data_IF_398535249393
#
_entry.id   IF_398535249393
#
_cell.length_a   1.000
_cell.length_b   1.000
_cell.length_c   1.000
_cell.angle_alpha   90.00
_cell.angle_beta   90.00
_cell.angle_gamma   90.00
#
_symmetry.space_group_name_H-M   'P 1'
#
loop_
_entity.id
_entity.type
_entity.pdbx_description
1 polymer ?
#
# COMPACT_ATOMS: atom_id res chain seq x y z
N UNK A 1 -10.90 -7.88 -5.16
CA UNK A 1 -10.35 -7.27 -4.32
C UNK A 1 -9.13 -6.82 -5.01
N UNK A 2 -8.75 -5.58 -4.74
CA UNK A 2 -7.44 -4.74 -5.69
C UNK A 2 -5.94 -5.40 -5.69
N UNK A 3 -5.92 -6.43 -4.20
CA UNK A 3 -4.53 -7.19 -4.73
C UNK A 3 -4.25 -8.58 -5.49
N UNK A 4 -5.83 -9.08 -5.29
CA UNK A 4 -5.74 -10.02 -6.11
C UNK A 4 -5.94 -9.42 -8.07
N UNK A 5 -6.32 -8.13 -8.04
CA UNK A 5 -6.00 -8.09 -9.36
C UNK A 5 -4.97 -7.57 -10.27
N UNK A 6 -4.29 -6.93 -9.09
CA UNK A 6 -2.94 -6.62 -9.23
C UNK A 6 -1.71 -7.84 -9.62
N UNK A 7 -1.97 -8.68 -8.68
CA UNK A 7 -1.36 -10.29 -9.09
C UNK A 7 -1.49 -10.84 -10.19
N UNK A 8 -2.90 -10.78 -10.70
CA UNK A 8 -3.45 -11.53 -11.85
C UNK A 8 -2.88 -11.19 -12.95
N UNK A 9 -2.35 -10.62 -13.26
CA UNK A 9 -1.30 -10.43 -14.73
C UNK A 9 -2.14 -9.98 -15.51
N UNK A 10 -3.32 -9.27 -15.75
CA UNK A 10 -3.53 -7.93 -17.09
C UNK A 10 -2.36 -7.90 -17.33
N UNK A 11 -1.34 -8.30 -18.24
CA UNK A 11 -0.61 -7.79 -19.07
C UNK A 11 -1.49 -7.16 -20.17
N UNK A 12 -1.81 -5.55 -19.59
CA UNK A 12 -2.66 -4.96 -20.59
C UNK A 12 -1.88 -4.89 -22.19
N UNK A 13 -2.35 -5.95 -22.94
CA UNK A 13 -1.20 -6.19 -24.17
C UNK A 13 -1.78 -4.32 -24.84
N UNK A 14 -0.39 -4.02 -24.56
CA UNK A 14 -0.66 -1.89 -24.23
C UNK A 14 -1.52 -1.52 -25.10
N UNK A 15 -2.47 -1.41 -24.60
CA UNK A 15 -3.78 -0.63 -25.32
C UNK A 15 -3.44 0.63 -26.18
N UNK A 16 -3.59 0.11 -27.49
CA UNK A 16 -2.81 1.72 -28.21
C UNK A 16 -4.31 3.14 -27.70
N UNK A 17 -3.32 4.31 -26.77
CA UNK A 17 -3.85 5.01 -26.88
C UNK A 17 -5.05 5.47 -27.03
N UNK A 18 -5.46 5.05 -28.46
CA UNK A 18 -6.34 5.57 -29.28
C UNK A 18 -7.78 4.67 -29.00
N UNK A 19 -7.47 3.64 -28.07
CA UNK A 19 -9.07 2.69 -27.73
C UNK A 19 -9.15 2.74 -26.02
N UNK A 20 -9.24 4.27 -25.81
CA UNK A 20 -10.07 4.20 -24.11
C UNK A 20 -11.47 3.52 -24.13
N UNK A 21 -11.60 2.00 -24.64
CA UNK A 21 -13.05 1.77 -24.37
C UNK A 21 -13.16 0.99 -23.04
N UNK A 22 -12.08 1.09 -22.02
CA UNK A 22 -12.30 0.60 -20.63
C UNK A 22 -12.70 1.92 -20.23
N UNK A 23 -13.95 1.90 -19.71
CA UNK A 23 -14.64 2.61 -18.56
C UNK A 23 -14.34 2.01 -17.11
N UNK A 24 -13.65 2.65 -16.63
CA UNK A 24 -13.61 1.74 -15.06
C UNK A 24 -14.91 1.80 -14.29
N UNK A 25 -15.90 2.74 -14.51
CA UNK A 25 -17.23 2.40 -14.41
C UNK A 25 -17.99 0.83 -14.25
N UNK A 26 -17.87 0.03 -15.37
CA UNK A 26 -17.96 -1.20 -15.63
C UNK A 26 -17.66 -1.93 -14.74
N UNK A 27 -16.50 -1.90 -14.15
CA UNK A 27 -15.80 -2.85 -12.53
C UNK A 27 -16.73 -2.87 -11.67
N UNK A 28 -17.52 -4.04 -11.22
CA UNK A 28 -17.80 -4.18 -9.89
C UNK A 28 -17.40 -3.50 -9.00
N UNK A 29 -15.74 -3.55 -8.74
CA UNK A 29 -15.29 -3.21 -7.73
C UNK A 29 -14.89 -1.54 -7.82
N UNK A 30 -15.26 -1.13 -8.51
CA UNK A 30 -15.13 0.35 -8.74
C UNK A 30 -16.05 0.97 -8.90
N UNK A 31 -17.26 0.42 -8.64
CA UNK A 31 -18.57 1.06 -8.48
C UNK A 31 -18.41 0.72 -6.67
N UNK A 32 -18.07 0.10 -5.93
CA UNK A 32 -18.54 -0.33 -4.32
C UNK A 32 -17.51 0.65 -3.99
N UNK A 33 -16.42 0.85 -4.14
CA UNK A 33 -15.50 1.96 -3.25
C UNK A 33 -15.57 3.72 -3.90
N UNK A 34 -16.37 3.80 -5.34
CA UNK A 34 -16.73 4.86 -6.05
C UNK A 34 -18.15 5.32 -4.99
N UNK A 35 -19.00 4.56 -4.78
CA UNK A 35 -20.39 4.51 -4.08
C UNK A 35 -20.25 5.20 -2.60
N UNK A 36 -18.78 4.25 -2.01
CA UNK A 36 -18.81 5.17 -0.51
C UNK A 36 -17.62 6.45 -0.90
N UNK A 37 -17.00 6.70 -1.89
CA UNK A 37 -16.78 8.19 -1.78
C UNK A 37 -17.27 9.35 -2.15
N UNK A 38 -18.30 8.79 -2.67
CA UNK A 38 -19.64 10.03 -3.09
C UNK A 38 -20.99 9.72 -2.09
N UNK A 39 -20.31 9.03 -1.05
CA UNK A 39 -22.13 9.22 -0.14
C UNK A 39 -21.76 10.69 0.78
N UNK A 40 -21.20 11.49 0.41
CA UNK A 40 -21.08 12.65 1.35
C UNK A 40 -22.51 13.58 1.48
N UNK A 41 -22.82 13.36 0.00
CA UNK A 41 -24.08 14.46 -0.12
C UNK A 41 -25.38 13.55 0.87
N UNK A 42 -25.66 12.06 0.41
CA UNK A 42 -26.39 11.85 1.41
C UNK A 42 -26.60 11.35 2.93
N UNK A 43 -25.26 11.25 2.95
CA UNK A 43 -24.65 10.74 4.91
C UNK A 43 -25.17 12.49 5.14
N UNK A 44 -25.14 13.59 4.57
CA UNK A 44 -25.24 15.01 5.28
C UNK A 44 -27.08 14.84 5.11
N UNK A 45 -27.24 14.65 3.96
CA UNK A 45 -29.22 14.46 3.75
C UNK A 45 -29.89 13.73 5.02
N UNK A 46 -28.69 12.62 5.16
CA UNK A 46 -29.45 11.90 6.25
C UNK A 46 -29.15 12.35 7.52
N UNK A 47 -28.26 12.66 8.31
CA UNK A 47 -27.77 13.49 9.55
C UNK A 47 -29.16 14.54 9.27
N UNK A 48 -29.41 15.35 8.71
CA UNK A 48 -30.42 16.67 8.77
C UNK A 48 -31.46 16.04 8.87
N UNK A 49 -32.06 14.33 8.39
CA UNK A 49 -33.39 14.01 8.42
C UNK A 49 -32.92 13.53 10.40
N UNK A 50 -32.32 13.05 10.63
CA UNK A 50 -31.80 12.25 11.95
C UNK A 50 -32.09 12.90 12.66
N UNK A 51 -31.56 14.18 12.84
CA UNK A 51 -31.86 15.28 13.83
C UNK A 51 -33.02 15.63 14.42
N UNK A 52 -34.34 15.70 13.28
CA UNK A 52 -35.15 15.94 13.56
C UNK A 52 -36.05 14.48 14.43
N UNK A 53 -35.55 13.74 14.36
CA UNK A 53 -36.02 12.39 14.93
C UNK A 53 -36.98 12.26 16.20
N UNK A 54 -37.55 12.32 16.59
CA UNK A 54 -38.31 12.09 18.14
C UNK A 54 -37.48 11.50 18.71
N UNK A 55 -37.29 10.99 19.71
CA UNK A 55 -36.56 10.22 20.70
C UNK A 55 -37.30 8.20 20.34
N UNK A 56 -36.99 7.29 20.17
CA UNK A 56 -37.78 6.28 20.19
C UNK A 56 -36.97 5.37 20.14
N UNK A 57 -37.10 4.02 20.65
CA UNK A 57 -36.35 2.57 20.59
C UNK A 57 -35.02 2.76 21.72
N UNK A 58 -33.69 2.39 20.71
CA UNK A 58 -32.66 3.04 21.05
C UNK A 58 -32.15 4.34 20.92
N UNK A 59 -32.78 4.80 20.51
CA UNK A 59 -32.30 6.36 20.12
C UNK A 59 -32.98 7.45 20.60
N UNK A 60 -32.07 7.85 21.65
CA UNK A 60 -32.36 8.81 23.10
C UNK A 60 -32.34 10.03 22.28
N UNK A 61 -32.80 10.82 23.29
CA UNK A 61 -32.61 11.98 23.15
C UNK A 61 -30.87 12.55 23.07
N UNK A 62 -30.74 13.49 22.28
CA UNK A 62 -29.45 13.96 21.79
C UNK A 62 -28.14 12.90 21.24
N UNK A 63 -29.47 11.78 20.48
CA UNK A 63 -28.26 10.87 19.75
C UNK A 63 -26.98 11.31 18.98
N UNK A 64 -25.54 10.04 18.85
CA UNK A 64 -24.64 11.25 18.58
C UNK A 64 -24.99 11.22 17.23
N UNK A 65 -25.80 11.47 16.05
CA UNK A 65 -25.43 11.30 14.94
C UNK A 65 -24.63 11.45 14.39
N UNK A 66 -23.68 12.58 14.52
CA UNK A 66 -22.47 13.41 13.74
C UNK A 66 -21.18 12.09 14.06
N UNK A 67 -21.45 11.51 15.01
CA UNK A 67 -20.29 10.33 15.02
C UNK A 67 -20.52 9.00 14.31
N UNK A 68 -21.51 8.94 13.67
CA UNK A 68 -21.87 8.08 12.47
C UNK A 68 -20.92 8.52 10.95
N UNK A 69 -21.27 10.04 10.97
CA UNK A 69 -20.30 10.64 9.85
C UNK A 69 -19.10 10.82 9.78
N UNK A 70 -18.53 11.10 11.40
CA UNK A 70 -17.32 10.87 11.44
C UNK A 70 -16.85 9.46 11.29
N UNK A 71 -17.01 8.39 11.35
CA UNK A 71 -17.42 6.88 11.00
C UNK A 71 -16.76 6.86 9.79
N UNK A 72 -17.94 7.42 9.23
CA UNK A 72 -18.07 7.45 7.25
C UNK A 72 -17.10 8.13 6.69
N UNK A 73 -16.58 9.49 7.66
CA UNK A 73 -15.44 9.79 6.91
C UNK A 73 -14.17 9.40 7.15
N UNK A 74 -13.92 8.58 8.16
CA UNK A 74 -12.93 7.50 7.88
C UNK A 74 -12.71 6.29 7.71
N UNK A 75 -14.09 5.71 7.38
CA UNK A 75 -14.24 5.13 5.91
C UNK A 75 -13.68 5.53 4.77
N UNK A 76 -13.99 6.54 4.12
CA UNK A 76 -13.77 7.27 2.90
C UNK A 76 -12.67 7.64 2.74
N UNK A 77 -11.84 7.78 3.79
CA UNK A 77 -10.08 8.35 3.74
C UNK A 77 -9.97 6.90 3.33
N UNK A 78 -9.91 5.79 3.74
CA UNK A 78 -9.59 4.28 3.58
C UNK A 78 -10.12 3.90 1.83
N UNK A 79 -11.32 4.67 1.77
CA UNK A 79 -11.76 3.86 0.37
C UNK A 79 -11.00 4.82 -0.80
N UNK A 80 -10.36 5.98 -0.23
CA UNK A 80 -9.53 6.83 -1.69
C UNK A 80 -8.22 6.36 -1.93
N UNK A 81 -7.71 5.31 -0.67
CA UNK A 81 -6.33 4.21 -1.02
C UNK A 81 -6.66 3.43 -1.89
N UNK A 82 -7.90 2.42 -1.46
CA UNK A 82 -8.09 1.30 -2.40
C UNK A 82 -8.46 1.93 -3.75
N UNK A 83 -9.39 3.06 -3.82
CA UNK A 83 -9.55 3.72 -5.07
C UNK A 83 -8.09 3.75 -5.86
N UNK A 84 -6.95 4.61 -4.75
CA UNK A 84 -5.52 4.57 -5.60
C UNK A 84 -4.86 3.21 -6.10
N UNK A 85 -5.52 2.40 -5.23
CA UNK A 85 -4.76 1.10 -5.22
C UNK A 85 -5.28 -0.12 -6.68
N UNK A 86 -6.74 0.39 -6.78
CA UNK A 86 -6.99 0.26 -7.95
C UNK A 86 -6.88 0.79 -9.69
N UNK A 87 -6.22 1.90 -9.36
CA UNK A 87 -5.49 3.18 -10.29
C UNK A 87 -4.03 2.13 -10.88
N UNK A 88 -3.58 1.70 -9.74
CA UNK A 88 -2.44 0.98 -10.23
C UNK A 88 -2.62 -0.30 -10.92
N UNK A 89 -3.59 -0.90 -10.69
CA UNK A 89 -4.57 -1.97 -11.61
C UNK A 89 -4.27 -1.53 -13.24
N UNK A 90 -5.22 -0.40 -13.09
CA UNK A 90 -5.36 0.12 -14.51
C UNK A 90 -4.24 1.14 -15.29
N UNK A 91 -2.84 1.18 -14.47
CA UNK A 91 -1.84 1.71 -14.90
C UNK A 91 -1.20 1.31 -16.22
N UNK A 92 -0.74 2.10 -17.04
CA UNK A 92 -0.07 1.69 -18.49
C UNK A 92 1.26 1.05 -17.90
N UNK A 93 2.04 1.84 -17.25
CA UNK A 93 3.57 1.42 -16.53
C UNK A 93 3.13 0.67 -15.38
N UNK A 94 3.20 -0.64 -14.98
CA UNK A 94 3.50 -1.35 -14.16
C UNK A 94 4.60 -2.20 -14.12
N UNK A 95 4.89 -2.75 -12.83
CA UNK A 95 5.69 -3.87 -12.73
C UNK A 95 5.50 -5.02 -13.04
N UNK A 96 7.20 -5.72 -13.61
CA UNK A 96 6.61 -7.00 -14.35
C UNK A 96 6.19 -7.67 -13.58
N UNK A 97 5.32 -8.75 -13.93
CA UNK A 97 4.12 -9.66 -13.09
C UNK A 97 5.62 -10.75 -11.99
N UNK A 98 6.59 -10.86 -12.52
CA UNK A 98 7.61 -11.72 -11.99
C UNK A 98 8.02 -10.73 -10.51
N UNK A 99 8.48 -9.37 -10.45
CA UNK A 99 8.64 -8.47 -9.57
C UNK A 99 7.37 -8.29 -8.72
N UNK A 100 5.82 -8.92 -9.04
CA UNK A 100 5.08 -8.59 -8.39
C UNK A 100 4.96 -9.79 -7.09
N UNK A 101 5.08 -10.90 -7.78
CA UNK A 101 4.85 -12.13 -7.04
C UNK A 101 5.64 -12.55 -6.13
N UNK A 102 7.03 -11.77 -6.34
CA UNK A 102 7.84 -11.46 -4.85
C UNK A 102 6.94 -11.68 -4.01
N UNK A 103 6.15 -10.63 -3.89
CA UNK A 103 5.70 -9.73 -2.42
C UNK A 103 4.46 -10.64 -2.29
N UNK A 104 3.76 -11.38 -3.49
CA UNK A 104 2.23 -11.99 -3.35
C UNK A 104 1.33 -12.48 -1.84
N UNK A 105 2.34 -13.03 -1.55
CA UNK A 105 2.06 -13.77 -0.03
C UNK A 105 1.77 -12.76 0.84
N UNK A 106 2.69 -12.04 0.82
CA UNK A 106 2.36 -10.69 1.66
C UNK A 106 1.63 -9.66 1.82
N UNK A 107 1.47 -8.93 -0.30
CA UNK A 107 0.19 -7.98 -0.52
C UNK A 107 -1.25 -9.52 0.38
N UNK A 108 -1.75 -10.21 -0.44
CA UNK A 108 -2.56 -11.02 -0.32
C UNK A 108 -3.35 -10.99 1.31
N UNK A 109 -2.23 -11.49 2.19
CA UNK A 109 -2.45 -11.36 3.97
C UNK A 109 -2.86 -10.27 4.24
N UNK A 110 -2.23 -8.97 3.69
CA UNK A 110 -2.52 -7.72 4.21
C UNK A 110 -3.88 -7.07 4.14
N UNK A 111 -3.84 -7.47 2.82
CA UNK A 111 -5.05 -7.08 1.66
C UNK A 111 -6.51 -8.03 2.75
N UNK A 112 -6.19 -9.47 2.66
CA UNK A 112 -7.49 -10.02 3.42
C UNK A 112 -7.42 -9.38 4.69
N UNK A 113 -6.44 -9.19 5.63
CA UNK A 113 -6.64 -9.09 7.22
C UNK A 113 -6.94 -7.90 7.22
N UNK A 114 -6.62 -6.85 6.49
CA UNK A 114 -7.70 -5.46 6.48
C UNK A 114 -9.01 -5.51 5.94
N UNK A 115 -9.42 -6.19 4.94
CA UNK A 115 -11.21 -6.80 4.78
C UNK A 115 -11.65 -7.16 5.99
N UNK A 116 -11.20 -8.10 6.63
CA UNK A 116 -11.99 -8.65 8.05
C UNK A 116 -12.08 -7.70 8.68
N UNK A 117 -10.80 -6.77 9.03
CA UNK A 117 -11.66 -5.48 9.53
C UNK A 117 -12.69 -5.20 9.37
N UNK A 118 -12.44 -4.29 8.74
CA UNK A 118 -13.53 -3.53 7.53
C UNK A 118 -14.65 -4.37 7.63
N UNK A 119 -15.08 -5.56 7.36
CA UNK A 119 -16.32 -6.54 7.73
C UNK A 119 -16.71 -6.76 9.24
N UNK A 120 -15.95 -6.78 9.88
CA UNK A 120 -16.33 -7.10 11.37
C UNK A 120 -17.09 -5.76 11.80
N UNK A 121 -16.20 -4.71 11.93
CA UNK A 121 -16.64 -3.39 11.52
C UNK A 121 -17.81 -3.25 11.56
N UNK A 122 -18.22 -3.29 10.21
CA UNK A 122 -19.51 -3.30 9.48
C UNK A 122 -20.31 -4.08 10.24
N UNK A 123 -20.12 -4.91 10.43
CA UNK A 123 -21.01 -6.65 11.38
C UNK A 123 -21.19 -6.13 12.83
N UNK A 124 -20.41 -5.40 13.50
CA UNK A 124 -20.72 -4.30 14.67
C UNK A 124 -21.75 -3.08 14.67
N UNK A 125 -21.30 -2.39 13.83
CA UNK A 125 -22.10 -1.38 13.28
C UNK A 125 -23.81 -1.85 13.44
N UNK A 126 -24.01 -2.69 12.05
CA UNK A 126 -25.18 -3.36 11.94
C UNK A 126 -26.01 -3.36 13.29
N UNK A 127 -25.18 -4.81 14.04
CA UNK A 127 -26.01 -4.92 15.30
C UNK A 127 -25.81 -3.79 16.66
N UNK A 128 -25.47 -3.14 16.01
CA UNK A 128 -25.23 -1.72 17.66
C UNK A 128 -24.32 -2.33 18.46
N UNK A 129 -23.61 -3.23 18.30
CA UNK A 129 -22.54 -3.66 19.08
C UNK A 129 -21.07 -3.09 19.36
N UNK A 130 -20.24 -3.32 20.15
CA UNK A 130 -19.12 -2.67 20.48
C UNK A 130 -18.38 -4.37 20.55
N UNK A 131 -16.74 -3.35 20.02
CA UNK A 131 -15.76 -4.25 19.90
C UNK A 131 -15.51 -5.43 20.84
N UNK A 132 -15.03 -6.48 20.47
CA UNK A 132 -15.17 -7.48 21.51
C UNK A 132 -13.78 -7.10 22.39
N UNK A 133 -13.23 -7.45 23.65
CA UNK A 133 -12.48 -7.19 24.01
C UNK A 133 -11.02 -8.41 23.12
N UNK A 134 -9.92 -7.01 22.45
CA UNK A 134 -9.18 -7.71 22.25
C UNK A 134 -8.34 -6.65 20.66
N UNK A 135 -7.04 -6.34 20.52
CA UNK A 135 -6.77 -6.08 19.22
C UNK A 135 -7.39 -6.32 18.15
N UNK A 136 -8.61 -5.83 17.33
CA UNK A 136 -9.10 -5.82 16.13
C UNK A 136 -7.97 -6.12 14.84
N UNK A 137 -7.20 -4.55 15.16
CA UNK A 137 -5.63 -4.63 14.36
C UNK A 137 -4.62 -5.52 13.93
N UNK A 138 -4.70 -6.52 15.66
CA UNK A 138 -3.61 -6.71 15.81
C UNK A 138 -2.53 -7.57 14.56
N UNK A 139 -3.57 -8.81 13.60
CA UNK A 139 -3.63 -9.43 12.80
C UNK A 139 -3.19 -8.78 11.42
N UNK A 140 -4.09 -7.29 11.03
CA UNK A 140 -3.61 -6.91 9.96
C UNK A 140 -2.11 -5.88 10.06
N UNK A 141 -1.63 -5.60 11.52
CA UNK A 141 -0.52 -5.25 12.08
C UNK A 141 0.76 -6.07 11.68
N UNK A 142 0.34 -7.27 11.93
CA UNK A 142 1.52 -7.78 12.02
C UNK A 142 1.68 -8.67 10.46
N UNK A 143 0.57 -8.76 9.71
CA UNK A 143 0.84 -9.07 8.29
C UNK A 143 1.53 -7.84 7.55
N UNK A 144 1.28 -6.26 7.87
CA UNK A 144 1.82 -5.06 7.36
C UNK A 144 3.49 -5.22 7.54
N UNK A 145 3.54 -5.61 9.16
CA UNK A 145 5.60 -5.64 9.28
C UNK A 145 6.00 -6.94 8.68
N UNK A 146 5.01 -7.78 8.53
CA UNK A 146 5.77 -8.99 7.61
C UNK A 146 5.95 -8.55 6.10
N UNK A 147 5.09 -7.78 5.60
CA UNK A 147 5.35 -6.96 4.27
C UNK A 147 6.29 -6.07 4.28
N UNK A 148 6.64 -5.47 5.15
CA UNK A 148 7.43 -4.37 5.17
C UNK A 148 9.13 -4.76 5.59
N UNK A 149 9.18 -6.18 6.35
CA UNK A 149 10.19 -6.90 6.61
C UNK A 149 11.20 -7.28 5.09
N UNK A 150 9.72 -7.51 4.03
CA UNK A 150 9.88 -8.20 3.12
C UNK A 150 10.33 -7.60 2.15
N UNK A 151 10.19 -6.22 2.27
CA UNK A 151 9.92 -5.21 1.00
C UNK A 151 11.77 -4.67 1.80
N UNK A 152 11.98 -4.51 2.89
CA UNK A 152 13.41 -4.52 3.31
C UNK A 152 14.32 -5.45 2.51
N UNK A 153 14.24 -6.35 3.36
CA UNK A 153 15.40 -7.53 2.22
C UNK A 153 15.15 -7.60 0.79
N UNK A 154 14.02 -7.41 0.59
CA UNK A 154 13.52 -7.47 -1.15
C UNK A 154 14.08 -6.00 -1.94
N UNK A 155 14.96 -4.95 -1.22
CA UNK A 155 14.64 -3.51 -1.44
C UNK A 155 15.10 -3.67 -3.33
N UNK A 156 15.97 -4.44 -3.59
CA UNK A 156 16.51 -4.46 -4.58
C UNK A 156 15.46 -4.53 -5.95
N UNK A 157 14.15 -5.40 -5.23
CA UNK A 157 13.30 -5.64 -6.47
C UNK A 157 12.50 -4.51 -7.16
N UNK A 158 12.43 -3.31 -5.59
CA UNK A 158 11.39 -2.36 -6.15
C UNK A 158 12.07 -1.36 -7.07
N UNK A 159 13.48 -0.84 -6.73
CA UNK A 159 14.73 0.12 -7.29
C UNK A 159 15.27 -0.87 -8.68
N UNK A 160 15.53 0.22 -9.34
CA UNK A 160 16.46 -0.58 -10.38
C UNK A 160 18.13 -0.37 -10.20
N UNK A 161 18.25 -1.93 -9.64
CA UNK A 161 19.38 -1.75 -8.85
C UNK A 161 20.95 -1.94 -9.61
N UNK A 162 20.35 -1.55 -10.83
CA UNK A 162 21.75 -1.69 -11.93
C UNK A 162 22.25 -0.44 -12.28
N UNK A 163 21.28 0.59 -12.13
CA UNK A 163 21.56 2.11 -12.15
C UNK A 163 22.24 2.75 -11.10
N UNK A 164 22.43 2.24 -9.94
CA UNK A 164 23.27 2.70 -8.52
C UNK A 164 24.50 3.19 -8.38
N UNK A 165 24.22 4.74 -8.22
CA UNK A 165 25.42 5.35 -8.51
C UNK A 165 26.58 4.96 -7.52
N UNK A 166 26.55 4.36 -6.67
CA UNK A 166 27.23 3.92 -5.26
C UNK A 166 27.36 2.06 -5.88
N UNK A 167 28.67 1.91 -6.71
CA UNK A 167 29.15 0.76 -6.90
C UNK A 167 29.10 0.67 -8.53
N UNK A 168 29.47 1.37 -9.55
CA UNK A 168 30.50 1.43 -10.67
C UNK A 168 31.55 0.54 -10.83
N UNK A 169 31.07 -0.83 -11.37
CA UNK A 169 31.92 -1.95 -11.87
C UNK A 169 32.73 -3.00 -10.70
N UNK A 170 31.96 -4.48 -11.35
CA UNK A 170 32.63 -5.44 -11.48
C UNK A 170 33.88 -5.41 -12.18
N UNK A 171 35.24 -4.90 -12.19
CA UNK A 171 35.96 -5.46 -12.78
C UNK A 171 36.06 -6.85 -13.04
N UNK A 172 36.04 -7.17 -14.24
CA UNK A 172 36.37 -8.65 -15.03
C UNK A 172 37.70 -9.14 -14.22
N UNK A 173 37.21 -10.12 -12.72
CA UNK A 173 38.13 -10.57 -12.59
C UNK A 173 38.48 -11.96 -13.51
N UNK A 174 39.57 -11.76 -14.48
CA UNK A 174 40.41 -12.87 -15.08
C UNK A 174 40.80 -13.98 -14.26
N UNK A 175 40.70 -15.08 -14.51
CA UNK A 175 40.56 -16.12 -13.59
C UNK A 175 42.47 -16.77 -13.68
N UNK A 176 42.76 -16.01 -14.29
CA UNK A 176 44.13 -16.29 -13.44
C UNK A 176 45.42 -15.66 -13.05
N UNK A 177 44.53 -14.85 -12.03
CA UNK A 177 44.92 -14.19 -11.28
C UNK A 177 45.07 -14.63 -9.63
N UNK A 178 43.92 -15.34 -9.49
CA UNK A 178 43.46 -15.99 -8.39
C UNK A 178 44.51 -17.29 -8.18
N UNK A 179 45.72 -18.00 -9.03
CA UNK A 179 46.25 -19.17 -8.64
C UNK A 179 48.11 -18.23 -8.02
N UNK A 180 47.98 -17.78 -8.08
CA UNK A 180 49.67 -16.79 -7.56
C UNK A 180 49.51 -16.36 -6.09
N UNK A 181 48.15 -16.13 -5.33
CA UNK A 181 47.99 -15.52 -4.16
C UNK A 181 47.55 -16.54 -2.89
N UNK A 182 47.91 -18.03 -3.20
CA UNK A 182 48.13 -18.84 -1.97
C UNK A 182 49.26 -19.36 -1.54
N UNK A 183 50.42 -18.38 -1.58
CA UNK A 183 51.64 -17.90 -1.22
C UNK A 183 52.32 -17.34 -0.40
N UNK A 184 50.74 -16.84 0.84
CA UNK A 184 51.96 -16.05 1.89
C UNK A 184 50.74 -16.30 3.15
N UNK A 185 51.18 -16.84 4.17
CA UNK A 185 50.45 -16.91 5.37
C UNK A 185 50.81 -15.82 6.38
N UNK A 186 49.59 -15.62 7.13
CA UNK A 186 49.45 -14.69 8.14
C UNK A 186 49.08 -12.87 8.05
N UNK A 187 47.61 -12.86 7.89
CA UNK A 187 47.55 -11.58 9.01
C UNK A 187 45.63 -11.64 9.07
N UNK A 188 44.78 -12.07 10.22
CA UNK A 188 43.68 -10.57 10.80
C UNK A 188 42.61 -10.69 10.03
N UNK A 189 41.76 -11.61 10.16
CA UNK A 189 40.43 -11.43 10.29
C UNK A 189 39.97 -9.78 10.61
N UNK A 190 39.63 -8.96 10.00
CA UNK A 190 39.40 -7.52 10.66
C UNK A 190 37.89 -6.98 9.41
N UNK A 191 36.67 -7.31 9.60
CA UNK A 191 35.42 -7.40 8.78
C UNK A 191 35.72 -5.55 8.60
N UNK A 192 35.96 -4.86 7.71
CA UNK A 192 35.83 -3.49 7.77
C UNK A 192 35.21 -3.30 6.87
N UNK A 193 33.62 -2.66 7.17
CA UNK A 193 32.53 -2.17 6.53
C UNK A 193 32.82 -0.60 5.75
N UNK A 194 32.77 -0.95 4.50
CA UNK A 194 33.30 0.68 3.98
C UNK A 194 32.18 1.21 3.15
N UNK A 195 31.48 2.00 4.65
CA UNK A 195 30.36 2.83 3.52
C UNK A 195 30.91 3.96 4.38
N UNK A 196 31.81 5.03 4.06
CA UNK A 196 32.27 6.38 4.03
C UNK A 196 31.61 7.80 2.91
N UNK A 197 30.39 7.94 2.63
CA UNK A 197 30.58 8.78 1.77
C UNK A 197 30.76 9.99 2.22
N UNK A 198 32.18 10.68 1.45
CA UNK A 198 32.66 11.92 1.56
C UNK A 198 31.99 12.34 0.53
N UNK A 199 31.13 13.70 1.12
CA UNK A 199 30.48 14.39 0.23
C UNK A 199 31.46 16.12 -0.34
N UNK A 200 31.89 16.27 -1.23
CA UNK A 200 32.33 17.40 -1.71
C UNK A 200 31.46 18.17 -2.59
N UNK A 201 30.86 19.04 -1.76
CA UNK A 201 30.09 19.82 -1.78
C UNK A 201 30.97 21.20 -2.61
N UNK A 202 30.84 21.04 -4.28
CA UNK A 202 31.04 22.49 -5.11
C UNK A 202 29.81 23.10 -4.54
N UNK A 203 29.98 24.28 -4.63
CA UNK A 203 29.31 25.59 -4.93
C UNK A 203 29.30 25.95 -6.38
N UNK A 204 27.57 25.56 -7.51
CA UNK A 204 27.73 26.03 -8.14
C UNK A 204 26.86 27.82 -8.57
N UNK A 205 27.62 28.81 -9.26
CA UNK A 205 27.06 30.09 -9.35
C UNK A 205 25.85 30.07 -9.88
N UNK A 206 24.95 30.89 -9.68
CA UNK A 206 23.67 31.26 -10.18
C UNK A 206 23.96 32.29 -11.34
N UNK A 207 23.71 32.07 -12.45
CA UNK A 207 22.88 32.33 -13.57
C UNK A 207 21.45 32.59 -13.65
N UNK A 208 21.63 34.43 -13.67
CA UNK A 208 20.30 34.53 -14.75
C UNK A 208 19.46 34.50 -15.54
N UNK A 209 18.11 34.22 -15.28
CA UNK A 209 16.89 33.79 -16.34
C UNK A 209 16.31 35.28 -16.87
N UNK A 210 16.42 35.06 -18.54
CA UNK A 210 15.36 36.01 -18.93
C UNK A 210 14.31 35.14 -19.53
N UNK A 211 12.98 35.31 -19.50
CA UNK A 211 12.12 34.74 -20.23
C UNK A 211 11.51 35.42 -21.51
N UNK A 212 11.30 34.51 -22.04
CA UNK A 212 10.29 35.04 -23.44
C UNK A 212 9.15 34.11 -23.70
N UNK A 213 7.93 34.50 -23.93
CA UNK A 213 6.37 34.12 -23.64
C UNK A 213 5.96 33.16 -25.09
N UNK A 214 5.39 31.98 -24.80
CA UNK A 214 4.88 30.90 -25.44
C UNK A 214 4.32 30.97 -27.22
N UNK A 215 4.55 30.30 -27.67
CA UNK A 215 3.63 29.15 -28.51
C UNK A 215 3.24 28.03 -28.33
N UNK A 216 2.21 27.58 -28.00
CA UNK A 216 1.19 25.74 -27.87
C UNK A 216 1.76 24.97 -29.09
N UNK A 217 2.44 24.15 -28.37
CA UNK A 217 2.41 22.82 -29.12
C UNK A 217 2.45 21.54 -28.26
N UNK A 218 1.19 20.86 -27.95
CA UNK A 218 1.07 19.49 -26.70
C UNK A 218 1.82 19.15 -27.57
N UNK A 219 3.31 18.81 -26.28
CA UNK A 219 4.66 18.00 -27.10
C UNK A 219 3.98 16.78 -25.79
N UNK A 220 3.30 15.96 -26.29
CA UNK A 220 4.16 14.24 -25.53
C UNK A 220 4.86 13.89 -24.92
N UNK A 221 4.96 13.78 -23.52
CA UNK A 221 6.53 13.74 -23.26
C UNK A 221 6.38 11.64 -23.08
N UNK A 222 7.83 11.25 -22.92
CA UNK A 222 9.08 12.02 -23.29
C UNK A 222 9.65 12.28 -24.23
N UNK A 223 9.82 13.48 -24.95
CA UNK A 223 10.55 13.27 -25.78
C UNK A 223 11.54 13.51 -26.00
N UNK A 224 12.77 12.73 -25.68
CA UNK A 224 14.15 12.85 -25.72
C UNK A 224 14.29 11.73 -26.98
N UNK A 225 13.92 11.82 -27.97
CA UNK A 225 14.49 10.92 -29.22
C UNK A 225 15.91 11.84 -30.20
N UNK A 226 16.40 11.77 -29.96
CA UNK A 226 17.50 12.53 -30.75
C UNK A 226 17.66 11.86 -32.14
N UNK A 227 17.51 12.68 -33.43
CA UNK A 227 17.26 12.13 -34.81
C UNK A 227 18.54 12.04 -35.13
N UNK A 228 18.86 11.05 -34.70
CA UNK A 228 20.32 9.95 -35.96
C UNK A 228 19.88 8.71 -36.68
N UNK A 229 20.36 8.61 -37.78
CA UNK A 229 19.37 7.95 -38.74
C UNK A 229 19.98 6.42 -38.71
N UNK A 230 19.31 5.49 -38.62
CA UNK A 230 20.11 4.34 -39.26
C UNK A 230 19.16 3.10 -37.63
N UNK A 231 18.81 2.19 -37.73
CA UNK A 231 19.15 0.91 -37.02
C UNK A 231 18.50 1.01 -35.55
N UNK A 232 17.42 -0.08 -35.53
CA UNK A 232 17.42 -0.27 -33.80
C UNK A 232 16.81 0.26 -32.60
N UNK A 233 15.61 1.34 -33.33
CA UNK A 233 14.61 1.89 -32.22
C UNK A 233 13.89 0.72 -31.40
N UNK A 234 14.35 -0.55 -31.07
CA UNK A 234 13.43 -1.55 -30.47
C UNK A 234 13.93 -1.44 -28.72
N UNK A 235 14.94 -1.58 -28.11
CA UNK A 235 15.84 -1.18 -27.47
C UNK A 235 15.57 -0.28 -26.72
N UNK A 236 15.44 1.08 -26.80
CA UNK A 236 15.24 2.12 -26.30
C UNK A 236 14.10 2.24 -25.50
N UNK A 237 12.64 1.86 -25.71
CA UNK A 237 11.95 1.97 -25.36
C UNK A 237 11.63 1.40 -23.81
N UNK A 238 12.64 0.05 -24.06
CA UNK A 238 12.35 -0.74 -22.65
C UNK A 238 12.86 -0.49 -21.47
N UNK A 239 13.97 0.20 -21.48
CA UNK A 239 14.22 1.33 -20.80
C UNK A 239 14.01 2.37 -20.22
N UNK A 240 13.17 3.12 -21.00
CA UNK A 240 12.14 4.35 -20.33
C UNK A 240 11.61 4.46 -19.40
N UNK A 241 10.86 2.86 -19.03
CA UNK A 241 10.14 2.90 -18.36
C UNK A 241 10.30 1.84 -17.25
N UNK A 242 11.61 1.29 -17.12
CA UNK A 242 12.35 0.66 -15.90
C UNK A 242 12.02 0.86 -14.58
N UNK A 243 13.18 2.28 -14.81
CA UNK A 243 12.95 2.72 -12.74
C UNK A 243 11.69 2.79 -12.49
N UNK A 244 10.76 3.53 -13.08
CA UNK A 244 9.06 3.87 -13.12
C UNK A 244 7.99 2.70 -12.77
N UNK A 245 8.78 1.75 -13.86
CA UNK A 245 8.24 0.35 -13.42
C UNK A 245 8.41 -0.30 -12.10
N UNK A 246 9.53 -0.35 -11.77
CA UNK A 246 9.97 -0.59 -10.84
C UNK A 246 9.37 -0.02 -9.18
N UNK A 247 9.13 1.17 -9.58
CA UNK A 247 8.66 1.90 -8.32
C UNK A 247 7.27 1.92 -8.23
N UNK A 248 6.53 1.59 -9.44
CA UNK A 248 4.96 1.66 -9.59
C UNK A 248 4.74 0.44 -8.40
N UNK A 249 5.45 -0.60 -8.21
CA UNK A 249 5.16 -1.94 -6.93
C UNK A 249 5.42 -1.06 -6.19
N UNK A 250 6.78 -0.76 -5.30
CA UNK A 250 6.26 0.63 -4.70
C UNK A 250 5.40 1.29 -3.92
N UNK A 251 4.71 2.20 -5.16
CA UNK A 251 3.78 2.67 -4.98
C UNK A 251 2.83 2.01 -4.26
N UNK A 252 2.23 0.92 -5.23
CA UNK A 252 1.59 -0.26 -4.89
C UNK A 252 1.29 -0.80 -3.11
N UNK A 253 2.64 -0.94 -2.97
CA UNK A 253 2.74 -1.67 -1.65
C UNK A 253 2.71 -0.81 -0.71
N UNK A 254 3.01 0.62 -1.05
CA UNK A 254 3.07 1.80 -0.07
C UNK A 254 1.64 2.01 -0.08
N UNK A 255 0.75 2.19 -0.56
CA UNK A 255 -0.78 2.59 -0.71
C UNK A 255 -0.79 1.63 0.49
N UNK A 256 -0.50 0.01 0.16
CA UNK A 256 -1.69 -1.21 0.57
C UNK A 256 -1.16 -1.02 2.37
N UNK A 257 -0.18 -0.44 2.96
CA UNK A 257 0.68 -0.06 4.37
C UNK A 257 -0.32 1.28 4.75
N UNK A 258 -0.46 2.14 3.30
CA UNK A 258 -1.22 3.47 4.08
C UNK A 258 -2.85 3.02 4.61
N UNK A 259 -3.17 2.08 3.71
CA UNK A 259 -4.60 1.47 4.25
C UNK A 259 -4.43 1.19 5.60
N UNK A 260 -3.63 0.36 5.75
CA UNK A 260 -3.63 -0.60 7.22
C UNK A 260 -3.11 0.68 8.22
N UNK A 261 -2.33 1.61 8.10
CA UNK A 261 -2.38 3.06 8.89
C UNK A 261 -3.40 3.53 9.09
N UNK A 262 -4.62 3.35 7.82
CA UNK A 262 -5.55 4.38 7.79
C UNK A 262 -7.21 3.46 8.72
N UNK A 263 -6.73 2.20 8.98
CA UNK A 263 -8.03 1.30 9.50
C UNK A 263 -7.95 1.79 11.01
N UNK A 264 -6.69 2.07 11.66
CA UNK A 264 -6.66 2.72 12.98
C UNK A 264 -7.18 3.92 13.00
N UNK A 265 -7.72 5.11 12.36
CA UNK A 265 -8.31 5.98 12.42
C UNK A 265 -9.98 5.70 12.39
N UNK A 266 -10.67 4.35 11.58
CA UNK A 266 -11.54 3.40 11.59
C UNK A 266 -12.42 3.21 12.91
N UNK A 267 -10.96 2.06 13.52
CA UNK A 267 -11.62 1.44 14.46
C UNK A 267 -11.76 2.65 15.79
N UNK A 268 -11.00 3.57 16.04
CA UNK A 268 -10.99 4.53 17.08
C UNK A 268 -12.50 5.73 16.67
N UNK A 269 -12.71 5.67 15.73
CA UNK A 269 -13.69 6.68 15.23
C UNK A 269 -15.49 5.62 15.52
N UNK A 270 -15.25 4.53 15.68
CA UNK A 270 -16.22 3.57 15.62
C UNK A 270 -16.25 3.27 17.13
N UNK A 271 -15.40 2.89 17.89
CA UNK A 271 -14.95 3.01 19.27
C UNK A 271 -15.66 4.34 19.89
N UNK A 272 -15.18 5.25 19.54
CA UNK A 272 -16.04 6.76 20.18
C UNK A 272 -17.53 6.53 19.89
N UNK A 273 -17.51 5.93 18.48
CA UNK A 273 -19.21 5.57 18.24
C UNK A 273 -19.86 5.32 19.29
N UNK A 274 -19.28 4.07 19.37
CA UNK A 274 -19.67 3.04 20.12
C UNK A 274 -20.15 3.51 21.80
N UNK A 275 -19.39 3.91 22.51
CA UNK A 275 -19.26 4.40 23.53
C UNK A 275 -20.47 5.49 23.93
N UNK A 276 -20.25 6.87 22.89
CA UNK A 276 -21.40 7.98 23.03
C UNK A 276 -23.09 7.63 22.47
N UNK A 277 -23.12 6.28 21.75
CA UNK A 277 -24.58 5.81 20.99
C UNK A 277 -24.67 4.82 22.05
N UNK A 278 -24.17 4.28 23.41
CA UNK A 278 -24.31 3.08 24.34
C UNK A 278 -24.66 1.99 23.41
N UNK A 279 -24.06 1.03 22.44
CA UNK A 279 -23.87 0.34 21.73
C UNK A 279 -23.72 -0.77 22.80
N UNK A 280 -24.46 -2.16 22.48
CA UNK A 280 -24.27 -3.31 23.55
C UNK A 280 -22.81 -4.05 23.89
N UNK A 281 -22.96 -4.63 24.75
CA UNK A 281 -21.92 -5.23 24.94
C UNK A 281 -21.97 -6.86 24.09
N UNK A 282 -20.64 -7.00 23.80
CA UNK A 282 -20.30 -8.12 22.75
C UNK A 282 -20.79 -9.17 23.53
N UNK A 283 -21.32 -10.52 23.08
CA UNK A 283 -22.13 -11.67 23.71
C UNK A 283 -21.07 -12.26 24.97
N UNK A 284 -21.04 -12.67 25.49
CA UNK A 284 -20.33 -13.40 26.29
C UNK A 284 -19.84 -14.87 25.84
N UNK A 285 -18.70 -14.79 25.18
CA UNK A 285 -18.17 -16.23 24.71
C UNK A 285 -17.92 -16.96 26.02
N UNK A 286 -18.49 -17.50 26.97
CA UNK A 286 -17.63 -18.46 27.95
C UNK A 286 -16.66 -19.02 27.69
N UNK A 287 -15.36 -18.73 27.69
CA UNK A 287 -14.50 -19.38 27.15
C UNK A 287 -14.56 -20.46 28.32
N UNK A 288 -14.59 -21.78 28.06
CA UNK A 288 -14.49 -23.05 28.71
C UNK A 288 -13.03 -22.73 29.60
N UNK A 289 -13.42 -22.73 31.26
CA UNK A 289 -12.30 -23.10 32.27
C UNK A 289 -11.36 -24.31 31.07
N UNK A 290 -9.85 -23.59 30.78
CA UNK A 290 -8.82 -24.13 31.00
C UNK A 290 -8.67 -25.57 32.16
N UNK A 291 -8.89 -26.44 31.51
CA UNK A 291 -8.48 -27.69 32.80
C UNK A 291 -7.12 -27.54 33.01
N UNK A 292 -7.64 -26.93 34.82
CA UNK A 292 -6.73 -27.20 35.32
C UNK A 292 -6.01 -28.70 36.09
N UNK A 293 -4.75 -28.51 35.25
CA UNK A 293 -3.60 -29.53 35.48
C UNK A 293 -3.58 -29.95 37.29
N UNK A 294 -4.74 -30.46 37.65
CA UNK A 294 -4.84 -31.69 38.41
C UNK A 294 -3.21 -32.36 39.19
N UNK A 295 -2.61 -31.75 39.57
CA UNK A 295 -1.05 -32.20 40.27
C UNK A 295 -2.19 -33.59 41.59
N UNK A 296 -1.80 -34.56 40.81
CA UNK A 296 -2.18 -35.93 41.78
C UNK A 296 -1.08 -35.69 43.01
N UNK A 297 -1.61 -35.45 44.08
CA UNK A 297 -1.05 -36.05 45.17
C UNK A 297 -0.85 -37.42 45.54
N UNK A 298 -0.78 -38.38 45.52
CA UNK A 298 -0.18 -39.47 45.92
C UNK A 298 0.04 -39.26 47.29
N UNK A 299 -0.78 -39.76 48.58
CA UNK A 299 -0.24 -40.04 49.60
C UNK A 299 -0.49 -41.32 49.94
N UNK A 300 1.25 -42.15 50.92
CA UNK A 300 1.28 -43.19 51.79
C UNK A 300 0.51 -42.83 52.86
#
# INVERSE_FOLDING_TARGET
>A
GCVNGYLKCVEYERIPSKILTYQAADDPLYNCYRSVVQSTSEEDTLLGFATWEPPHGPYRHNYPWENFVKVSGAVKHCAFTVMALHGCILSEIQAPADRRHVFSNELQKVGSEGAKVLRELGSKLEKMEKLSPGDILKNVHEAAEQLQQKIDHKSYVLVNSEGWEIGGRPMELDLEDLINAAEDENMKLGSKSLSEAVLEVRSVSVGTALCYDAKNTLRTWPSNVSANGGSMVKGDEFKTYESASALSLATFTSLLIEFVARLGNVVSSFEELSLKANFKDPPIINMPPEPCKGVATWVV
#
